data_IF_304016418982
#
_entry.id   IF_304016418982
#
_cell.length_a   1.000
_cell.length_b   1.000
_cell.length_c   1.000
_cell.angle_alpha   90.00
_cell.angle_beta   90.00
_cell.angle_gamma   90.00
#
_symmetry.space_group_name_H-M   'P 1'
#
loop_
_entity.id
_entity.type
_entity.pdbx_description
1 polymer ?
#
# COMPACT_ATOMS: atom_id res chain seq x y z
N UNK A 1 -0.54 20.30 -14.69
CA UNK A 1 -1.89 20.77 -15.73
C UNK A 1 -2.22 19.27 -16.42
N UNK A 2 -3.39 18.99 -17.30
CA UNK A 2 -3.74 17.66 -18.11
C UNK A 2 -3.04 18.60 -19.59
N UNK A 3 -3.01 17.70 -20.60
CA UNK A 3 -2.56 18.06 -21.91
C UNK A 3 -3.67 17.79 -22.59
N UNK A 4 -3.75 18.64 -23.44
CA UNK A 4 -4.90 19.22 -24.49
C UNK A 4 -4.36 18.50 -26.11
N UNK A 5 -5.09 17.89 -26.27
CA UNK A 5 -5.17 17.53 -27.87
C UNK A 5 -5.53 17.72 -29.11
N UNK A 6 -5.28 18.33 -29.65
CA UNK A 6 -6.80 18.94 -31.02
C UNK A 6 -7.16 17.77 -31.54
N UNK A 7 -8.49 17.39 -31.67
CA UNK A 7 -8.83 16.16 -32.91
C UNK A 7 -9.59 17.08 -34.22
N UNK A 8 -9.18 16.63 -35.42
CA UNK A 8 -9.55 16.94 -36.71
C UNK A 8 -10.18 16.15 -37.15
N UNK A 9 -11.36 16.56 -38.21
CA UNK A 9 -11.88 15.06 -38.98
C UNK A 9 -11.51 16.26 -40.36
N UNK A 10 -11.49 15.24 -41.62
CA UNK A 10 -11.32 15.57 -42.87
C UNK A 10 -12.19 14.73 -43.41
N UNK A 11 -12.78 14.97 -45.58
CA UNK A 11 -13.41 13.97 -45.94
C UNK A 11 -12.20 13.57 -46.23
N UNK A 12 -12.15 11.78 -46.57
CA UNK A 12 -11.07 11.74 -47.33
C UNK A 12 -10.44 11.64 -48.97
N UNK A 13 -9.80 11.42 -49.20
CA UNK A 13 -9.72 11.81 -51.10
C UNK A 13 -10.53 10.38 -52.01
N UNK A 14 -10.75 10.76 -52.79
CA UNK A 14 -11.48 9.69 -53.67
C UNK A 14 -10.54 9.76 -54.94
N UNK A 15 -11.35 9.19 -55.58
CA UNK A 15 -10.55 8.88 -56.74
C UNK A 15 -10.78 10.24 -58.15
N UNK A 16 -12.02 11.11 -57.57
CA UNK A 16 -12.22 12.33 -58.69
C UNK A 16 -12.52 13.45 -57.59
N UNK A 17 -12.04 13.38 -56.13
CA UNK A 17 -11.53 14.30 -55.79
C UNK A 17 -10.76 14.53 -54.21
N UNK A 18 -10.18 15.74 -53.97
CA UNK A 18 -9.07 16.17 -53.63
C UNK A 18 -9.58 15.53 -51.61
N UNK A 19 -9.01 15.17 -50.61
CA UNK A 19 -9.09 15.40 -49.14
C UNK A 19 -9.43 17.24 -49.14
N UNK A 20 -10.73 17.15 -48.13
CA UNK A 20 -11.02 18.29 -48.08
C UNK A 20 -9.91 18.66 -46.90
N UNK A 21 -10.04 20.28 -46.65
CA UNK A 21 -9.32 20.47 -45.08
C UNK A 21 -9.68 20.07 -44.12
N UNK A 22 -8.95 20.08 -42.64
CA UNK A 22 -9.13 19.17 -41.92
C UNK A 22 -9.87 20.71 -41.14
N UNK A 23 -10.68 19.89 -40.43
CA UNK A 23 -12.32 21.27 -39.61
C UNK A 23 -11.26 20.50 -37.97
N UNK A 24 -11.27 21.31 -37.03
CA UNK A 24 -11.19 21.01 -35.14
C UNK A 24 -12.84 20.66 -35.13
N UNK A 25 -12.47 19.41 -34.38
CA UNK A 25 -13.84 18.92 -34.19
C UNK A 25 -14.02 19.23 -32.48
N UNK A 26 -12.83 19.39 -31.71
CA UNK A 26 -12.96 19.48 -30.62
C UNK A 26 -11.34 19.33 -30.00
N UNK A 27 -10.84 20.13 -28.97
CA UNK A 27 -9.85 19.68 -28.07
C UNK A 27 -10.17 18.52 -26.87
N UNK A 28 -9.39 17.68 -27.35
CA UNK A 28 -9.27 16.14 -26.23
C UNK A 28 -8.68 16.77 -25.20
N UNK A 29 -9.40 16.86 -23.92
CA UNK A 29 -8.32 17.22 -22.58
C UNK A 29 -8.15 15.96 -21.97
N UNK A 30 -6.97 15.79 -21.25
CA UNK A 30 -6.64 14.69 -20.01
C UNK A 30 -6.80 15.45 -18.90
N UNK A 31 -7.28 15.09 -17.54
CA UNK A 31 -6.80 14.97 -16.39
C UNK A 31 -5.69 15.54 -16.01
N UNK A 32 -6.00 16.34 -14.93
CA UNK A 32 -4.08 16.77 -14.60
C UNK A 32 -3.74 15.78 -14.28
N UNK A 33 -2.13 15.10 -13.56
CA UNK A 33 -1.45 14.40 -12.75
C UNK A 33 -2.21 14.28 -11.64
N UNK A 34 -2.02 13.87 -10.25
CA UNK A 34 -2.66 13.60 -9.06
C UNK A 34 -1.49 14.53 -8.39
N UNK A 35 -2.19 15.68 -7.46
CA UNK A 35 -0.88 16.58 -6.76
C UNK A 35 -0.42 15.54 -5.45
N UNK A 36 0.78 16.14 -4.96
CA UNK A 36 1.42 15.77 -3.69
C UNK A 36 0.44 15.38 -2.32
N UNK A 37 -0.60 16.40 -2.45
CA UNK A 37 -1.62 16.79 -1.26
C UNK A 37 -2.65 15.09 -1.68
N UNK A 38 -2.37 14.59 -2.96
CA UNK A 38 -3.80 13.99 -3.18
C UNK A 38 -2.89 12.14 -3.11
N UNK A 39 -2.09 11.80 -3.30
CA UNK A 39 -1.12 11.10 -3.33
C UNK A 39 -1.82 9.74 -2.30
N UNK A 40 -1.79 8.65 -2.64
CA UNK A 40 -1.97 7.43 -1.64
C UNK A 40 -1.03 7.46 -0.40
N UNK A 41 -1.69 7.51 0.82
CA UNK A 41 -1.08 7.22 2.12
C UNK A 41 -1.42 5.63 2.53
N UNK A 42 0.20 5.05 3.14
CA UNK A 42 0.28 3.57 3.42
C UNK A 42 0.09 4.09 5.05
N UNK A 43 -0.41 3.57 5.71
CA UNK A 43 -0.28 2.94 7.60
C UNK A 43 0.33 1.78 7.42
N UNK A 44 1.79 1.40 7.43
CA UNK A 44 2.33 0.43 7.82
C UNK A 44 1.65 -0.11 8.70
N UNK A 45 1.65 0.37 10.04
CA UNK A 45 0.82 -0.26 11.32
C UNK A 45 -0.56 -1.40 10.96
N UNK A 46 -1.48 -0.41 10.52
CA UNK A 46 -2.69 -0.79 10.13
C UNK A 46 -2.74 -2.01 8.90
N UNK A 47 -1.73 -1.90 8.14
CA UNK A 47 -1.49 -2.67 6.75
C UNK A 47 -2.62 -1.95 6.14
N UNK A 48 -3.26 -0.91 6.17
CA UNK A 48 -3.91 -0.09 5.15
C UNK A 48 -3.29 0.94 4.32
N UNK A 49 -4.30 0.91 3.18
CA UNK A 49 -3.64 2.38 2.52
C UNK A 49 -5.52 3.43 2.02
N UNK A 50 -4.94 4.84 2.07
CA UNK A 50 -5.88 5.86 1.87
C UNK A 50 -5.56 5.95 0.50
N UNK A 51 -6.90 6.46 -0.45
CA UNK A 51 -6.62 6.51 -1.75
C UNK A 51 -7.98 7.74 -1.72
N UNK A 52 -7.78 8.85 -2.36
CA UNK A 52 -8.81 9.98 -2.17
C UNK A 52 -9.97 9.11 -3.45
N UNK A 53 -10.79 9.82 -2.99
CA UNK A 53 -12.31 8.86 -3.77
C UNK A 53 -12.38 9.32 -5.30
N UNK A 54 -11.57 10.69 -5.50
CA UNK A 54 -11.15 11.33 -6.98
C UNK A 54 -10.32 10.80 -7.78
N UNK A 55 -9.78 9.53 -7.27
CA UNK A 55 -8.45 8.77 -8.19
C UNK A 55 -9.08 7.49 -8.12
N UNK A 56 -8.71 7.22 -9.31
CA UNK A 56 -8.71 5.84 -9.91
C UNK A 56 -7.55 4.91 -9.40
N UNK A 57 -7.74 3.50 -9.37
CA UNK A 57 -6.34 2.69 -8.65
C UNK A 57 -6.29 1.30 -9.06
N UNK A 58 -4.97 0.89 -9.53
CA UNK A 58 -4.97 -0.56 -9.25
C UNK A 58 -3.60 -0.93 -9.22
N UNK A 59 -3.96 -1.93 -8.20
CA UNK A 59 -3.12 -2.65 -7.01
C UNK A 59 -2.12 -4.21 -8.38
N UNK A 60 -0.61 -3.95 -8.46
CA UNK A 60 -0.43 -4.99 -9.03
C UNK A 60 0.86 -5.21 -8.57
N UNK A 61 0.88 -7.14 -8.47
CA UNK A 61 1.61 -7.76 -7.29
C UNK A 61 2.73 -7.97 -8.19
N UNK A 62 3.69 -7.93 -7.81
CA UNK A 62 5.02 -8.83 -8.27
C UNK A 62 5.89 -7.65 -9.01
N UNK A 63 6.55 -8.79 -10.44
CA UNK A 63 7.14 -8.21 -11.39
C UNK A 63 6.11 -7.60 -12.29
N UNK A 64 4.84 -7.63 -12.36
CA UNK A 64 4.31 -6.85 -13.40
C UNK A 64 4.51 -5.34 -13.27
N UNK A 65 4.60 -4.72 -14.26
CA UNK A 65 4.60 -3.24 -14.50
C UNK A 65 3.75 -2.69 -15.29
N UNK A 66 2.60 -3.01 -15.52
CA UNK A 66 1.56 -3.07 -16.70
C UNK A 66 0.24 -2.63 -15.74
N UNK A 67 -0.46 -1.69 -15.02
CA UNK A 67 -1.46 -1.55 -14.70
C UNK A 67 -2.82 -1.69 -15.91
N UNK A 68 -3.46 -2.69 -15.27
CA UNK A 68 -4.77 -3.12 -16.34
C UNK A 68 -5.89 -2.25 -15.54
N UNK A 69 -6.12 -0.81 -16.54
CA UNK A 69 -6.98 0.01 -16.03
C UNK A 69 -8.98 -0.57 -16.46
N UNK A 70 -8.58 -1.65 -16.86
CA UNK A 70 -10.35 -2.12 -17.34
C UNK A 70 -10.76 -2.68 -15.94
N UNK A 71 -9.99 -3.06 -14.82
CA UNK A 71 -10.05 -3.51 -13.22
C UNK A 71 -10.37 -2.55 -12.44
N UNK A 72 -9.65 -1.31 -12.57
CA UNK A 72 -9.38 0.12 -11.79
C UNK A 72 -10.55 -0.03 -10.97
N UNK A 73 -10.33 0.50 -9.50
CA UNK A 73 -11.91 0.87 -8.74
C UNK A 73 -11.26 2.17 -8.26
N UNK A 74 -11.94 2.81 -8.33
CA UNK A 74 -12.33 4.03 -7.42
C UNK A 74 -11.80 3.89 -5.65
N UNK A 75 -10.97 4.86 -5.43
CA UNK A 75 -10.95 5.21 -3.87
C UNK A 75 -12.42 5.33 -3.31
N UNK A 76 -12.03 5.21 -1.79
CA UNK A 76 -13.12 5.86 -1.28
C UNK A 76 -12.89 6.73 -0.22
N UNK A 77 -11.77 7.28 0.09
CA UNK A 77 -10.81 8.24 0.70
C UNK A 77 -11.24 7.60 2.77
N UNK A 78 -11.52 6.63 2.35
CA UNK A 78 -10.78 5.28 3.93
C UNK A 78 -10.10 4.19 3.57
N UNK A 79 -9.40 4.12 4.95
CA UNK A 79 -8.60 2.97 4.75
C UNK A 79 -8.96 1.51 3.97
N UNK A 80 -7.90 1.01 3.14
CA UNK A 80 -8.73 0.07 2.21
C UNK A 80 -7.36 -1.15 3.05
N UNK A 81 -7.22 -2.64 3.58
CA UNK A 81 -6.70 -3.32 3.82
C UNK A 81 -5.44 -4.21 2.88
N UNK A 82 -4.84 -3.65 2.87
CA UNK A 82 -3.50 -4.36 2.15
C UNK A 82 -2.39 -5.69 2.75
N UNK A 83 -3.14 -6.00 3.76
CA UNK A 83 -3.00 -7.28 4.30
C UNK A 83 -2.61 -8.29 3.25
N UNK A 84 -3.28 -8.87 2.81
CA UNK A 84 -3.23 -10.13 1.29
C UNK A 84 -2.76 -9.53 0.26
N UNK A 85 -2.20 -8.26 0.20
CA UNK A 85 -1.54 -7.98 -1.07
C UNK A 85 -0.07 -7.88 -0.68
N UNK A 86 0.64 -7.92 0.96
CA UNK A 86 1.87 -7.29 1.29
C UNK A 86 2.51 -8.91 1.46
N UNK A 87 3.60 -9.39 0.76
CA UNK A 87 4.08 -10.60 -0.03
C UNK A 87 5.40 -10.19 0.99
N UNK A 88 6.11 -11.65 1.24
CA UNK A 88 7.29 -12.13 2.09
C UNK A 88 8.59 -11.95 0.69
N UNK A 89 7.42 -12.24 -0.74
CA UNK A 89 8.56 -12.57 -1.46
C UNK A 89 8.82 -11.47 -3.04
N UNK A 90 7.89 -10.41 -2.62
CA UNK A 90 7.94 -9.25 -3.75
C UNK A 90 7.15 -8.30 -3.07
N UNK A 91 7.49 -7.00 -3.77
CA UNK A 91 6.74 -5.60 -3.87
C UNK A 91 5.49 -5.71 -4.68
N UNK A 92 4.37 -4.86 -4.12
CA UNK A 92 3.60 -4.33 -4.81
C UNK A 92 3.38 -2.76 -5.23
N UNK A 93 2.72 -2.36 -6.82
CA UNK A 93 2.77 -1.38 -6.94
C UNK A 93 1.55 -1.05 -6.76
N UNK A 94 0.71 0.21 -6.63
CA UNK A 94 0.28 0.69 -6.33
C UNK A 94 -0.07 1.78 -7.64
N UNK A 95 -0.38 1.99 -8.82
CA UNK A 95 -0.68 2.87 -10.06
C UNK A 95 -2.28 3.49 -9.85
N UNK A 96 -2.04 5.01 -9.50
CA UNK A 96 -3.28 6.00 -9.15
C UNK A 96 -3.38 7.23 -10.21
N UNK A 97 -4.66 8.01 -11.19
CA UNK A 97 -4.50 8.52 -11.52
C UNK A 97 -6.41 9.06 -11.15
N UNK A 98 -6.66 10.66 -11.80
CA UNK A 98 -7.82 10.87 -11.95
C UNK A 98 -8.49 10.15 -12.75
N UNK A 99 -9.10 9.53 -12.62
CA UNK A 99 -10.66 9.43 -13.68
C UNK A 99 -11.00 10.05 -14.47
N UNK A 100 -10.97 9.50 -15.77
CA UNK A 100 -11.76 10.60 -16.72
C UNK A 100 -12.93 11.00 -16.35
N UNK A 101 -13.14 12.03 -16.84
CA UNK A 101 -14.82 12.68 -16.59
C UNK A 101 -15.95 13.06 -17.73
N UNK A 102 -16.68 12.43 -17.59
CA UNK A 102 -17.59 12.83 -18.80
C UNK A 102 -18.23 14.18 -18.39
N UNK A 103 -18.47 14.80 -17.19
CA UNK A 103 -18.80 16.54 -16.98
C UNK A 103 -18.21 17.04 -17.75
N UNK A 104 -16.62 16.85 -17.17
CA UNK A 104 -15.26 18.29 -17.51
C UNK A 104 -14.85 17.72 -19.05
N UNK A 105 -15.84 16.69 -19.55
CA UNK A 105 -15.62 16.11 -21.17
C UNK A 105 -13.86 15.88 -21.36
N UNK A 106 -13.15 15.28 -20.33
CA UNK A 106 -11.76 14.77 -20.16
C UNK A 106 -11.51 13.16 -19.87
N UNK A 107 -10.74 12.80 -20.29
CA UNK A 107 -9.89 11.59 -20.94
C UNK A 107 -9.06 11.48 -18.74
N UNK A 108 -9.05 10.05 -18.10
CA UNK A 108 -8.00 9.96 -17.38
C UNK A 108 -6.67 10.50 -17.26
N UNK A 109 -6.50 11.17 -16.21
CA UNK A 109 -4.94 11.28 -16.54
C UNK A 109 -3.87 10.67 -16.34
N UNK A 110 -2.60 11.09 -16.35
CA UNK A 110 -1.40 10.47 -16.49
C UNK A 110 -1.43 9.40 -15.13
N UNK A 111 -0.78 8.40 -15.02
CA UNK A 111 -1.04 7.37 -13.36
C UNK A 111 0.25 8.06 -12.94
N UNK A 112 0.46 7.87 -11.99
CA UNK A 112 1.90 8.05 -10.58
C UNK A 112 1.17 6.89 -10.00
N UNK A 113 2.46 6.18 -9.27
CA UNK A 113 2.11 5.41 -8.56
C UNK A 113 3.29 5.28 -6.85
N UNK A 114 2.47 4.56 -6.21
CA UNK A 114 3.48 4.34 -5.14
C UNK A 114 4.16 2.61 -4.86
N UNK A 115 4.60 2.09 -4.14
CA UNK A 115 5.05 0.85 -4.21
C UNK A 115 4.78 0.49 -2.63
N UNK A 116 4.27 -0.88 -2.49
CA UNK A 116 4.01 -0.87 -1.23
C UNK A 116 5.04 -2.24 -1.05
N UNK A 117 5.83 -2.14 0.24
CA UNK A 117 7.54 -3.21 0.23
C UNK A 117 7.11 -4.21 0.62
N UNK A 118 7.70 -5.41 0.01
CA UNK A 118 7.47 -6.59 0.53
C UNK A 118 7.95 -6.32 2.44
N UNK A 119 6.78 -8.09 2.89
CA UNK A 119 7.02 -7.75 4.53
C UNK A 119 8.45 -8.10 4.69
N UNK A 120 8.83 -7.33 5.95
CA UNK A 120 10.48 -8.06 6.24
C UNK A 120 10.13 -9.63 7.23
N UNK A 121 10.92 -10.69 6.67
CA UNK A 121 10.94 -11.25 7.64
C UNK A 121 10.91 -11.24 8.77
N UNK A 122 9.85 -12.43 9.78
CA UNK A 122 10.00 -12.33 11.11
C UNK A 122 11.35 -12.44 11.78
N UNK A 123 11.72 -11.69 13.01
CA UNK A 123 12.45 -12.14 13.62
C UNK A 123 12.88 -13.39 14.08
N UNK A 124 14.59 -13.75 14.22
CA UNK A 124 14.17 -15.22 14.39
C UNK A 124 13.36 -15.36 15.94
N UNK A 125 13.12 -16.80 15.95
CA UNK A 125 12.48 -17.13 17.36
C UNK A 125 13.19 -16.89 18.63
N UNK A 126 12.84 -16.20 19.46
CA UNK A 126 13.53 -16.18 20.80
C UNK A 126 13.80 -17.65 21.32
N UNK A 127 14.82 -18.04 22.00
CA UNK A 127 15.44 -19.17 22.49
C UNK A 127 15.49 -19.40 24.07
N UNK A 128 15.49 -20.15 24.49
CA UNK A 128 15.45 -20.59 26.07
C UNK A 128 16.42 -19.52 27.03
N UNK A 129 17.51 -20.04 25.91
CA UNK A 129 19.38 -19.48 26.57
C UNK A 129 19.10 -17.59 26.22
N UNK A 130 18.40 -16.87 25.83
CA UNK A 130 17.78 -15.32 25.62
C UNK A 130 16.84 -14.62 26.54
N UNK A 131 16.48 -15.97 27.15
CA UNK A 131 15.40 -15.49 28.24
C UNK A 131 15.65 -15.64 29.84
N UNK A 132 15.91 -14.56 30.45
CA UNK A 132 16.21 -14.78 32.16
C UNK A 132 14.57 -14.46 32.93
N UNK A 133 14.30 -14.79 34.30
CA UNK A 133 13.60 -14.84 35.16
C UNK A 133 13.76 -14.79 35.91
N UNK A 134 13.23 -13.82 36.48
CA UNK A 134 13.87 -13.34 38.19
C UNK A 134 12.42 -12.82 38.75
N UNK A 135 11.90 -13.69 39.81
CA UNK A 135 10.45 -13.10 40.29
C UNK A 135 9.33 -13.41 39.23
N UNK A 136 8.91 -12.18 38.91
CA UNK A 136 7.83 -11.50 38.32
C UNK A 136 7.96 -10.79 36.77
N UNK A 137 9.57 -10.74 36.80
CA UNK A 137 9.94 -10.44 35.26
C UNK A 137 10.51 -11.13 34.79
N UNK A 138 10.61 -11.11 33.56
CA UNK A 138 10.68 -11.93 32.30
C UNK A 138 11.87 -10.62 31.55
N UNK A 139 13.13 -10.89 30.94
CA UNK A 139 14.32 -9.95 30.78
C UNK A 139 14.70 -10.97 29.60
N UNK A 140 14.42 -10.36 27.85
CA UNK A 140 14.89 -10.85 26.96
C UNK A 140 16.54 -10.28 26.65
N UNK A 141 17.49 -11.41 26.75
CA UNK A 141 19.10 -11.23 26.56
C UNK A 141 19.50 -11.07 25.09
N UNK A 142 18.22 -10.39 24.32
CA UNK A 142 18.67 -10.82 22.56
C UNK A 142 20.32 -9.77 22.24
N UNK A 143 21.29 -10.26 21.85
CA UNK A 143 22.13 -9.77 21.17
C UNK A 143 22.33 -8.71 19.53
N UNK A 144 20.80 -8.66 19.40
CA UNK A 144 20.51 -8.23 18.38
C UNK A 144 20.21 -6.80 18.84
N UNK A 145 20.60 -5.75 17.82
CA UNK A 145 20.34 -4.61 17.72
C UNK A 145 19.15 -4.18 16.94
N UNK A 146 18.52 -4.59 16.22
CA UNK A 146 17.55 -4.52 15.66
C UNK A 146 16.63 -3.49 16.13
N UNK A 147 16.81 -2.11 16.24
CA UNK A 147 16.12 -1.14 16.72
C UNK A 147 14.60 -1.30 16.53
N UNK A 148 13.83 -2.04 15.63
CA UNK A 148 12.74 -2.40 14.82
C UNK A 148 11.42 -3.61 15.65
N UNK A 149 12.32 -4.31 16.70
CA UNK A 149 12.08 -5.17 17.18
C UNK A 149 11.15 -4.27 18.60
N UNK A 150 9.85 -5.50 18.51
CA UNK A 150 9.32 -5.25 19.66
C UNK A 150 8.76 -7.04 19.87
N UNK A 151 8.95 -6.75 21.61
CA UNK A 151 8.44 -8.49 21.64
C UNK A 151 6.85 -8.34 22.67
N UNK A 152 6.56 -9.55 22.33
CA UNK A 152 4.89 -9.54 22.68
C UNK A 152 4.81 -10.79 24.03
N UNK A 153 4.27 -10.52 24.78
CA UNK A 153 3.93 -12.38 25.60
C UNK A 153 2.35 -12.17 25.93
N UNK A 154 1.86 -13.47 26.63
CA UNK A 154 0.80 -13.90 26.80
C UNK A 154 0.75 -15.37 27.77
N UNK A 155 -0.17 -14.92 28.84
CA UNK A 155 -0.61 -16.24 29.45
C UNK A 155 -0.23 -18.11 28.50
N UNK A 156 0.02 -18.88 28.73
CA UNK A 156 0.02 -20.01 28.02
C UNK A 156 -1.25 -20.65 27.96
N UNK A 157 -2.44 -20.62 29.11
CA UNK A 157 -3.97 -20.81 29.72
C UNK A 157 -4.52 -19.82 28.88
N UNK A 158 -4.00 -18.64 28.16
CA UNK A 158 -5.10 -17.64 27.12
C UNK A 158 -4.29 -18.15 25.81
N UNK A 159 -6.00 -18.12 25.34
CA UNK A 159 -6.03 -18.14 23.42
C UNK A 159 -5.92 -16.32 23.36
N UNK A 160 -6.40 -15.51 24.24
CA UNK A 160 -5.89 -13.90 23.82
C UNK A 160 -4.48 -13.31 23.13
N UNK A 161 -5.23 -12.14 22.23
CA UNK A 161 -3.48 -11.13 21.36
C UNK A 161 -2.62 -11.25 22.51
N UNK A 162 -1.68 -11.44 22.16
CA UNK A 162 -0.10 -11.21 22.59
C UNK A 162 -0.50 -9.67 23.01
N UNK A 163 0.16 -9.26 24.16
CA UNK A 163 0.41 -7.63 25.02
C UNK A 163 1.75 -7.36 24.41
N UNK A 164 1.73 -6.20 23.84
CA UNK A 164 3.23 -5.77 22.95
C UNK A 164 4.00 -4.89 24.00
N UNK A 165 5.68 -5.22 24.15
CA UNK A 165 6.01 -4.09 24.97
C UNK A 165 7.23 -3.56 23.79
N UNK A 166 7.41 -2.52 23.93
CA UNK A 166 8.59 -1.84 23.45
C UNK A 166 10.17 -1.98 24.14
N UNK A 167 10.07 -2.37 24.96
CA UNK A 167 11.60 -2.58 26.06
C UNK A 167 11.26 -4.75 25.52
N UNK A 168 12.57 -4.79 26.78
CA UNK A 168 13.39 -6.12 26.49
C UNK A 168 12.70 -6.62 27.83
N UNK A 169 11.79 -6.16 28.56
CA UNK A 169 11.81 -6.71 30.08
C UNK A 169 10.25 -6.55 30.22
N UNK A 170 9.65 -7.76 30.69
CA UNK A 170 8.07 -7.77 30.63
C UNK A 170 7.68 -8.01 32.42
N UNK A 171 7.06 -6.99 32.75
CA UNK A 171 7.09 -6.85 34.60
C UNK A 171 5.88 -7.24 35.09
N UNK A 172 5.88 -7.50 36.61
CA UNK A 172 4.40 -7.91 36.82
C UNK A 172 3.63 -9.22 36.63
N UNK A 173 4.26 -10.46 36.41
CA UNK A 173 3.89 -11.43 35.67
C UNK A 173 3.47 -12.25 36.74
N UNK A 174 2.99 -13.35 37.01
CA UNK A 174 1.81 -13.77 38.37
C UNK A 174 3.11 -15.05 38.53
N UNK A 175 3.38 -15.02 39.52
CA UNK A 175 4.41 -16.30 40.25
C UNK A 175 3.54 -18.03 39.63
N UNK A 176 4.23 -18.64 38.89
CA UNK A 176 3.96 -20.22 39.13
C UNK A 176 2.77 -20.15 36.91
N UNK A 177 2.50 -19.09 37.02
CA UNK A 177 2.01 -18.93 35.76
C UNK A 177 3.00 -19.37 34.32
N UNK A 178 2.82 -20.22 33.21
CA UNK A 178 3.50 -20.15 31.75
C UNK A 178 2.86 -18.69 31.10
N UNK A 179 4.44 -18.12 30.50
CA UNK A 179 4.30 -17.42 28.94
C UNK A 179 4.65 -17.80 28.15
N UNK A 180 3.69 -17.54 27.19
CA UNK A 180 4.98 -17.45 25.91
C UNK A 180 4.83 -16.13 25.55
N UNK A 181 6.39 -15.73 24.83
CA UNK A 181 6.86 -14.59 24.49
C UNK A 181 7.24 -14.78 23.01
N UNK A 182 7.28 -13.89 22.01
CA UNK A 182 7.17 -13.87 20.69
C UNK A 182 8.12 -12.12 20.26
N UNK A 183 8.24 -12.38 19.25
CA UNK A 183 8.89 -11.29 18.56
C UNK A 183 8.39 -10.54 17.19
N UNK A 184 8.02 -9.28 16.94
CA UNK A 184 7.70 -9.01 15.85
C UNK A 184 8.82 -7.65 15.07
N UNK A 185 8.89 -7.81 14.42
CA UNK A 185 9.24 -6.00 13.29
C UNK A 185 8.10 -5.15 13.94
N UNK A 186 8.55 -3.94 14.17
CA UNK A 186 7.45 -2.96 14.42
C UNK A 186 7.17 -2.06 12.83
#
# INVERSE_FOLDING_TARGET
>A
SGVSVPFYIRKKASSSMSASEAVLVADLQTQAIPEESNKPNIDYRKEEITISSSLQYVIVNGTNTSPNWTSAKMGSGSGISITDIISSDHESTVYYRYAASNTDKKFAGKPESITIPKRTAAPAAITEGEVDITGTTITINRTNPENDIEYGYRDVDSDGAFTWIDGTEIQGLYPAHGYQVTSRIK
#
